data_IF_535548884059
#
_entry.id   IF_535548884059
#
_cell.length_a   1.000
_cell.length_b   1.000
_cell.length_c   1.000
_cell.angle_alpha   90.00
_cell.angle_beta   90.00
_cell.angle_gamma   90.00
#
_symmetry.space_group_name_H-M   'P 1'
#
loop_
_entity.id
_entity.type
_entity.pdbx_description
1 polymer ?
#
# COMPACT_ATOMS: atom_id res chain seq x y z
N UNK A 1 -30.66 -34.96 22.95
CA UNK A 1 -30.94 -33.50 22.88
C UNK A 1 -29.73 -32.75 23.31
N UNK A 2 -29.14 -32.40 22.31
CA UNK A 2 -27.82 -31.07 21.95
C UNK A 2 -28.71 -29.92 21.32
N UNK A 3 -29.26 -29.08 21.94
CA UNK A 3 -29.23 -27.43 21.72
C UNK A 3 -28.56 -26.70 22.84
N UNK A 4 -28.60 -25.64 21.63
CA UNK A 4 -27.42 -24.32 22.47
C UNK A 4 -25.79 -24.54 22.42
N UNK A 5 -25.29 -24.49 21.28
CA UNK A 5 -23.99 -23.18 21.21
C UNK A 5 -23.91 -22.62 19.93
N UNK A 6 -25.32 -23.02 19.17
CA UNK A 6 -25.26 -22.38 17.69
C UNK A 6 -25.46 -20.76 17.68
N UNK A 7 -25.52 -20.10 18.65
CA UNK A 7 -26.58 -18.94 18.91
C UNK A 7 -25.44 -17.97 18.76
N UNK A 8 -24.54 -18.13 19.51
CA UNK A 8 -23.54 -17.05 19.55
C UNK A 8 -22.53 -16.84 18.33
N UNK A 9 -22.20 -17.94 17.77
CA UNK A 9 -21.57 -18.19 16.48
C UNK A 9 -22.21 -17.72 15.32
N UNK A 10 -23.45 -17.61 15.38
CA UNK A 10 -24.46 -17.12 14.44
C UNK A 10 -25.03 -15.59 14.59
N UNK A 11 -24.63 -15.14 15.65
CA UNK A 11 -24.71 -13.81 16.84
C UNK A 11 -23.49 -13.10 15.91
N UNK A 12 -22.70 -13.63 15.92
CA UNK A 12 -21.02 -13.44 15.66
C UNK A 12 -21.19 -13.38 13.95
N UNK A 13 -21.42 -14.00 13.49
CA UNK A 13 -21.27 -13.83 12.26
C UNK A 13 -22.11 -13.06 11.57
N UNK A 14 -23.67 -12.93 12.07
CA UNK A 14 -24.30 -11.74 11.49
C UNK A 14 -23.66 -10.66 11.59
N UNK A 15 -23.34 -10.62 13.25
CA UNK A 15 -22.63 -8.61 13.21
C UNK A 15 -21.60 -8.35 12.30
N UNK A 16 -20.24 -9.26 11.86
CA UNK A 16 -19.64 -8.48 10.83
C UNK A 16 -19.97 -8.60 9.43
N UNK A 17 -21.24 -9.12 8.64
CA UNK A 17 -21.71 -9.23 7.77
C UNK A 17 -23.21 -8.26 7.84
N UNK A 18 -23.44 -8.25 9.11
CA UNK A 18 -24.71 -6.99 9.17
C UNK A 18 -23.94 -5.47 8.96
N UNK A 19 -23.08 -5.35 9.89
CA UNK A 19 -21.92 -4.25 9.45
C UNK A 19 -21.73 -3.69 8.23
N UNK A 20 -21.16 -4.77 7.54
CA UNK A 20 -20.61 -4.22 5.71
C UNK A 20 -21.91 -4.67 5.06
N UNK A 21 -23.10 -4.87 5.45
CA UNK A 21 -24.48 -4.86 4.62
C UNK A 21 -25.40 -3.58 4.81
N UNK A 22 -25.82 -3.62 6.34
CA UNK A 22 -26.34 -2.41 6.69
C UNK A 22 -25.95 -1.10 6.83
N UNK A 23 -24.62 -1.13 6.66
CA UNK A 23 -24.37 0.21 6.78
C UNK A 23 -22.32 0.75 6.29
N UNK A 24 -22.46 -0.27 4.80
CA UNK A 24 -21.39 -0.12 4.48
C UNK A 24 -20.25 1.41 4.39
N UNK A 25 -20.77 2.67 3.87
CA UNK A 25 -19.94 3.72 4.24
C UNK A 25 -19.57 4.08 5.72
N UNK A 26 -20.01 3.83 6.92
CA UNK A 26 -19.57 3.61 7.95
C UNK A 26 -18.40 2.50 8.45
N UNK A 27 -18.71 1.49 8.19
CA UNK A 27 -17.84 0.30 8.25
C UNK A 27 -16.60 0.48 7.35
N UNK A 28 -16.61 1.53 6.35
CA UNK A 28 -16.06 1.78 5.62
C UNK A 28 -15.08 2.49 6.12
N UNK A 29 -15.28 3.73 6.84
CA UNK A 29 -15.13 5.02 7.49
C UNK A 29 -14.01 4.70 8.89
N UNK A 30 -14.50 3.14 9.56
CA UNK A 30 -13.84 3.03 10.89
C UNK A 30 -12.83 1.92 10.59
N UNK A 31 -12.76 1.18 9.35
CA UNK A 31 -12.04 0.22 8.76
C UNK A 31 -10.73 0.88 8.34
N UNK A 32 -10.56 2.23 7.54
CA UNK A 32 -9.86 3.06 6.64
C UNK A 32 -9.13 3.30 8.18
N UNK A 33 -10.04 4.36 8.70
CA UNK A 33 -9.31 4.98 10.34
C UNK A 33 -8.81 4.22 10.97
N UNK A 34 -9.12 2.80 11.51
CA UNK A 34 -8.42 1.57 12.58
C UNK A 34 -7.17 1.58 11.51
N UNK A 35 -7.09 1.19 10.03
CA UNK A 35 -5.84 0.82 9.57
C UNK A 35 -4.76 2.05 9.38
N UNK A 36 -5.38 3.22 9.33
CA UNK A 36 -4.18 4.55 9.84
C UNK A 36 -3.81 4.70 11.00
N UNK A 37 -4.41 4.55 11.95
CA UNK A 37 -4.31 4.22 13.37
C UNK A 37 -3.18 3.08 13.62
N UNK A 38 -3.31 1.66 12.56
CA UNK A 38 -2.20 0.30 12.44
C UNK A 38 -1.32 1.16 11.72
N UNK A 39 -0.92 1.59 10.47
CA UNK A 39 0.15 2.25 9.76
C UNK A 39 1.58 2.63 11.02
N UNK A 40 0.68 3.57 11.77
CA UNK A 40 1.56 3.87 12.77
C UNK A 40 2.46 3.35 13.69
N UNK A 41 1.90 2.01 13.91
CA UNK A 41 2.33 1.17 14.92
C UNK A 41 4.09 0.65 13.82
N UNK A 42 4.28 -0.21 12.95
CA UNK A 42 5.68 0.04 12.01
C UNK A 42 6.19 1.12 12.08
N UNK A 43 5.55 2.24 11.67
CA UNK A 43 6.57 2.98 11.30
C UNK A 43 7.27 3.60 13.09
N UNK A 44 6.24 3.18 14.32
CA UNK A 44 7.08 3.77 15.62
C UNK A 44 8.39 2.14 15.23
N UNK A 45 7.76 1.40 15.06
CA UNK A 45 9.09 0.57 14.99
C UNK A 45 10.03 0.73 14.30
N UNK A 46 9.89 1.12 13.20
CA UNK A 46 11.01 1.40 12.13
C UNK A 46 12.28 2.77 13.17
N UNK A 47 11.25 3.74 13.60
CA UNK A 47 12.12 4.72 14.46
C UNK A 47 12.82 4.35 15.66
N UNK A 48 12.24 3.10 16.12
CA UNK A 48 12.53 2.59 17.94
C UNK A 48 14.15 1.63 16.98
N UNK A 49 14.21 1.10 16.12
CA UNK A 49 15.21 0.30 15.50
C UNK A 49 16.52 1.28 14.96
N UNK A 50 15.98 3.08 14.83
CA UNK A 50 17.30 3.46 14.18
C UNK A 50 16.92 4.16 12.80
N UNK A 51 16.04 3.89 11.98
CA UNK A 51 15.71 3.63 10.97
C UNK A 51 15.48 5.22 10.76
N UNK A 52 15.82 5.92 10.01
CA UNK A 52 15.67 7.71 9.77
C UNK A 52 14.60 7.69 8.08
N UNK A 53 13.59 8.26 8.29
CA UNK A 53 13.09 8.01 7.11
C UNK A 53 13.22 9.67 6.83
N UNK A 54 13.75 9.84 5.31
CA UNK A 54 13.82 10.96 5.11
C UNK A 54 12.43 11.70 3.67
N UNK A 55 12.24 12.92 3.86
CA UNK A 55 10.94 12.39 2.77
C UNK A 55 11.48 14.19 2.66
N UNK A 56 11.32 14.61 1.06
CA UNK A 56 11.49 15.80 0.21
C UNK A 56 10.50 16.08 -0.70
N UNK A 57 10.00 17.21 -0.93
CA UNK A 57 9.49 17.33 -2.51
C UNK A 57 7.78 18.00 -1.87
N UNK A 58 7.10 17.67 -2.25
CA UNK A 58 5.79 17.94 -2.43
C UNK A 58 5.06 17.31 -1.16
N UNK A 59 4.17 17.97 -0.42
CA UNK A 59 3.38 17.14 0.37
C UNK A 59 1.75 16.36 0.13
N UNK A 60 1.81 15.41 0.71
CA UNK A 60 0.78 14.54 0.06
C UNK A 60 -0.39 15.27 0.59
N UNK A 61 -1.93 14.99 0.07
CA UNK A 61 -3.19 15.74 0.40
C UNK A 61 -3.64 14.19 0.89
N UNK A 62 -4.20 13.90 2.11
CA UNK A 62 -4.99 12.78 2.50
C UNK A 62 -6.57 12.64 2.14
N UNK A 63 -7.12 14.07 1.65
CA UNK A 63 -8.26 14.42 0.70
C UNK A 63 -8.43 13.95 -0.36
N UNK A 64 -7.20 13.63 -1.41
CA UNK A 64 -7.43 13.62 -2.60
C UNK A 64 -7.64 12.40 -2.97
N UNK A 65 -8.52 12.53 -4.07
CA UNK A 65 -8.63 10.94 -5.23
C UNK A 65 -7.33 10.79 -6.04
N UNK A 66 -6.38 10.21 -5.59
CA UNK A 66 -5.09 10.04 -6.11
C UNK A 66 -4.51 9.01 -6.82
N UNK A 67 -3.79 8.52 -7.61
CA UNK A 67 -2.98 7.36 -7.97
C UNK A 67 -1.52 7.52 -6.94
N UNK A 68 -0.88 7.16 -6.61
CA UNK A 68 0.61 7.23 -5.76
C UNK A 68 1.37 5.74 -7.12
N UNK A 69 2.47 6.39 -7.61
CA UNK A 69 3.27 5.26 -8.66
C UNK A 69 4.31 5.57 -7.95
N UNK A 70 4.86 4.47 -7.56
CA UNK A 70 6.32 4.24 -6.53
C UNK A 70 7.42 3.53 -7.28
N UNK A 71 9.13 3.62 -7.38
CA UNK A 71 9.78 2.80 -7.93
C UNK A 71 9.86 1.23 -6.75
N UNK A 72 10.11 0.18 -7.73
CA UNK A 72 9.90 -0.81 -6.44
C UNK A 72 11.64 -1.57 -6.51
N UNK A 73 11.94 -0.87 -5.85
CA UNK A 73 13.67 -1.66 -5.36
C UNK A 73 13.75 -2.55 -4.51
N UNK A 74 12.51 -3.02 -3.93
CA UNK A 74 12.44 -4.60 -2.57
C UNK A 74 11.14 -5.02 -2.80
N UNK A 75 11.42 -6.24 -2.09
CA UNK A 75 10.15 -6.68 -1.72
C UNK A 75 8.98 -5.52 -0.55
N UNK A 76 10.28 -4.79 0.47
CA UNK A 76 9.71 -4.68 2.28
C UNK A 76 9.98 -2.73 1.27
N UNK A 77 9.63 -2.02 0.20
CA UNK A 77 9.04 -1.29 -0.07
C UNK A 77 8.65 -0.67 0.33
N UNK A 78 7.30 -1.12 0.73
CA UNK A 78 5.78 -1.03 1.58
C UNK A 78 5.84 -0.99 2.75
N UNK A 79 6.93 -1.23 3.43
CA UNK A 79 6.77 -0.78 5.00
C UNK A 79 7.70 0.30 5.40
N UNK A 80 8.59 0.86 4.84
CA UNK A 80 9.27 1.96 4.34
C UNK A 80 7.86 3.21 4.20
N UNK A 81 7.32 3.17 3.28
CA UNK A 81 6.13 3.89 2.86
C UNK A 81 5.07 4.14 3.60
N UNK A 82 5.02 3.54 4.62
CA UNK A 82 3.86 3.96 5.50
C UNK A 82 4.70 5.01 6.60
N UNK A 83 6.01 5.15 6.61
CA UNK A 83 6.34 6.14 7.68
C UNK A 83 6.89 6.86 6.58
N UNK A 84 7.29 6.97 5.40
CA UNK A 84 6.87 8.22 4.54
C UNK A 84 6.00 8.85 4.20
N UNK A 85 4.37 8.08 4.26
CA UNK A 85 3.35 8.43 4.27
C UNK A 85 3.22 9.66 5.65
N UNK A 86 3.53 8.87 6.94
CA UNK A 86 3.40 9.57 8.21
C UNK A 86 4.01 10.87 7.95
N UNK A 87 5.16 11.16 7.42
CA UNK A 87 5.76 12.49 7.33
C UNK A 87 5.33 12.99 6.52
N UNK A 88 4.56 12.83 5.66
CA UNK A 88 3.78 13.47 3.69
C UNK A 88 2.95 14.03 4.09
N UNK A 89 2.12 13.15 4.67
CA UNK A 89 0.67 13.51 5.04
C UNK A 89 -0.05 14.77 5.80
N UNK A 90 -0.22 15.96 4.93
CA UNK A 90 -0.36 16.99 5.38
C UNK A 90 -2.10 17.71 5.09
N UNK A 91 -3.17 17.52 6.03
CA UNK A 91 -2.37 18.23 7.13
C UNK A 91 -2.30 17.32 8.59
N UNK A 92 -3.32 16.10 8.29
CA UNK A 92 -3.79 15.31 8.44
C UNK A 92 -3.16 14.09 8.85
N UNK A 93 -1.78 13.64 9.76
CA UNK A 93 -0.65 12.58 9.86
C UNK A 93 -1.47 11.70 9.51
N UNK A 94 -2.25 10.86 10.31
CA UNK A 94 -2.94 9.62 10.87
C UNK A 94 -4.53 9.24 10.01
N UNK A 95 -4.65 9.80 8.94
CA UNK A 95 -5.54 9.80 8.30
C UNK A 95 -6.13 9.48 6.41
N UNK A 96 -4.82 8.85 6.03
CA UNK A 96 -4.87 8.69 4.64
C UNK A 96 -5.79 7.25 4.29
N UNK A 97 -5.94 7.47 2.95
CA UNK A 97 -6.73 6.35 2.63
C UNK A 97 -6.41 5.14 1.61
N UNK A 98 -4.60 5.41 1.94
CA UNK A 98 -4.26 4.35 0.88
C UNK A 98 -4.42 3.06 0.50
N UNK A 99 -4.48 2.60 -0.47
CA UNK A 99 -4.89 1.03 -0.99
C UNK A 99 -3.72 0.78 -1.90
N UNK A 100 -3.16 -0.42 -1.61
CA UNK A 100 -2.48 -0.88 -2.40
C UNK A 100 -3.30 -2.20 -3.36
N UNK A 101 -1.81 -2.06 -4.44
CA UNK A 101 -2.22 -3.02 -5.78
C UNK A 101 -1.69 -4.01 -5.58
N UNK A 102 -2.29 -4.95 -5.18
CA UNK A 102 -1.54 -6.15 -4.60
C UNK A 102 -1.68 -7.47 -5.21
N UNK A 103 -0.68 -8.29 -5.60
CA UNK A 103 -0.88 -10.02 -6.35
C UNK A 103 -1.42 -10.43 -5.34
N UNK A 104 -2.68 -11.28 -6.30
CA UNK A 104 -3.57 -11.79 -6.06
C UNK A 104 -3.45 -13.08 -4.77
N UNK A 105 -2.41 -13.64 -4.79
CA UNK A 105 -1.81 -14.31 -3.56
C UNK A 105 -1.81 -14.08 -2.71
N UNK A 106 -1.21 -12.72 -2.48
CA UNK A 106 -1.37 -11.92 -1.39
C UNK A 106 -2.39 -12.06 0.16
N UNK A 107 -3.75 -12.26 -1.06
CA UNK A 107 -5.21 -12.26 0.04
C UNK A 107 -5.41 -13.62 0.53
N UNK A 108 -4.53 -14.57 -0.01
CA UNK A 108 -4.74 -15.65 1.11
C UNK A 108 -3.76 -15.90 2.27
N UNK A 109 -2.97 -14.96 2.69
CA UNK A 109 -1.71 -15.18 3.89
C UNK A 109 -2.55 -14.47 4.78
N UNK A 110 -2.46 -15.50 5.78
CA UNK A 110 -3.75 -15.27 6.66
C UNK A 110 -3.01 -14.13 7.87
N UNK A 111 -4.07 -13.04 8.17
CA UNK A 111 -3.72 -12.24 9.10
C UNK A 111 -3.61 -10.77 8.42
N UNK A 112 -2.30 -10.49 7.80
CA UNK A 112 -2.50 -9.52 6.58
C UNK A 112 -2.92 -9.24 5.22
N UNK A 113 -3.37 -10.42 4.93
CA UNK A 113 -4.11 -10.79 3.60
C UNK A 113 -5.34 -10.42 3.88
N UNK A 114 -6.21 -10.97 5.14
CA UNK A 114 -7.35 -10.80 5.39
C UNK A 114 -7.59 -9.33 5.88
N UNK A 115 -6.92 -8.67 6.29
CA UNK A 115 -6.64 -7.72 6.81
C UNK A 115 -6.63 -6.21 5.69
N UNK A 116 -5.64 -6.27 4.58
CA UNK A 116 -5.92 -5.70 3.37
C UNK A 116 -7.29 -5.96 2.64
N UNK A 117 -7.89 -7.44 2.28
CA UNK A 117 -9.43 -7.44 2.16
C UNK A 117 -10.32 -6.63 2.69
N UNK A 118 -10.12 -6.55 4.05
CA UNK A 118 -11.35 -6.20 4.68
C UNK A 118 -10.99 -4.54 4.83
N UNK A 119 -10.36 -4.23 4.28
CA UNK A 119 -9.49 -2.86 4.26
C UNK A 119 -9.80 -2.48 2.33
N UNK A 120 -10.36 -3.15 1.52
CA UNK A 120 -11.06 -2.90 0.38
C UNK A 120 -9.35 -2.63 -0.52
N UNK A 121 -8.55 -3.54 -0.06
CA UNK A 121 -7.12 -2.92 -1.07
C UNK A 121 -7.51 -3.76 -2.75
N UNK A 122 -6.52 -3.60 -3.37
CA UNK A 122 -7.19 -4.39 -4.96
C UNK A 122 -6.30 -5.14 -5.15
N UNK A 123 -6.62 -6.44 -5.90
CA UNK A 123 -5.46 -7.64 -5.87
C UNK A 123 -5.69 -7.87 -7.78
N UNK A 124 -4.57 -8.20 -7.91
CA UNK A 124 -4.46 -8.71 -9.64
C UNK A 124 -3.52 -9.71 -9.93
N UNK A 125 -4.08 -10.66 -10.53
CA UNK A 125 -3.60 -11.61 -11.70
C UNK A 125 -2.03 -11.44 -12.11
N UNK A 126 -2.21 -10.18 -12.72
CA UNK A 126 -1.16 -9.64 -13.44
C UNK A 126 -1.75 -10.46 -15.29
N UNK A 127 -2.70 -11.12 -14.48
CA UNK A 127 -3.45 -10.90 -16.57
C UNK A 127 -4.48 -10.08 -16.60
N UNK A 128 -4.76 -9.01 -17.26
CA UNK A 128 -5.28 -8.23 -18.21
C UNK A 128 -6.73 -8.73 -18.11
N UNK A 129 -7.04 -9.82 -19.13
CA UNK A 129 -8.41 -10.14 -19.23
C UNK A 129 -8.92 -10.88 -17.91
N UNK A 130 -8.57 -11.48 -16.93
CA UNK A 130 -8.94 -11.82 -15.63
C UNK A 130 -9.17 -10.61 -14.80
N UNK A 131 -8.31 -9.04 -14.40
CA UNK A 131 -8.08 -8.42 -13.47
C UNK A 131 -8.88 -7.33 -14.36
N UNK A 132 -9.48 -6.85 -15.40
CA UNK A 132 -10.35 -6.08 -15.76
C UNK A 132 -11.02 -6.01 -15.15
N UNK A 133 -12.10 -6.31 -15.16
CA UNK A 133 -13.19 -6.76 -14.31
C UNK A 133 -13.73 -6.66 -12.93
N UNK A 134 -12.24 -6.88 -12.43
CA UNK A 134 -12.42 -6.89 -10.97
C UNK A 134 -12.00 -5.84 -10.53
N UNK A 135 -11.53 -5.38 -11.06
CA UNK A 135 -10.88 -3.68 -10.93
C UNK A 135 -11.98 -2.49 -10.79
N UNK A 136 -12.63 -2.67 -12.38
CA UNK A 136 -13.81 -2.27 -12.69
C UNK A 136 -14.60 -1.93 -11.37
N UNK A 137 -15.18 -3.23 -10.86
CA UNK A 137 -16.23 -3.12 -9.68
C UNK A 137 -15.51 -2.75 -8.59
N UNK A 138 -14.46 -2.43 -8.73
CA UNK A 138 -13.53 -2.25 -6.95
C UNK A 138 -13.25 -0.51 -7.21
N UNK A 139 -13.12 -0.26 -8.73
CA UNK A 139 -13.00 1.74 -8.90
C UNK A 139 -14.73 1.94 -8.26
N UNK A 140 -15.42 1.35 -9.48
CA UNK A 140 -16.75 1.70 -9.25
C UNK A 140 -17.30 1.77 -7.52
N UNK A 141 -16.45 0.93 -6.72
CA UNK A 141 -17.23 1.02 -5.25
C UNK A 141 -16.57 1.88 -4.57
N UNK A 142 -15.10 2.19 -4.63
CA UNK A 142 -14.51 3.33 -4.27
C UNK A 142 -15.14 4.79 -4.25
N UNK A 143 -15.37 4.89 -6.16
CA UNK A 143 -16.18 6.14 -5.99
C UNK A 143 -17.74 5.89 -5.93
N UNK A 144 -18.20 5.44 -5.82
CA UNK A 144 -19.64 5.38 -5.34
C UNK A 144 -19.97 5.53 -3.54
N UNK A 145 -18.40 4.85 -2.86
CA UNK A 145 -18.34 5.64 -1.52
C UNK A 145 -18.22 7.00 -0.81
N UNK A 146 -18.22 7.76 -2.49
CA UNK A 146 -17.32 9.63 -2.24
C UNK A 146 -17.09 9.70 -1.33
N UNK A 147 -15.85 8.69 -0.94
CA UNK A 147 -14.41 9.12 0.15
C UNK A 147 -13.54 8.93 -0.62
N UNK A 148 -12.86 10.02 -1.15
CA UNK A 148 -11.67 10.41 -1.54
C UNK A 148 -10.20 9.41 -1.30
N UNK A 149 -10.04 8.56 -1.85
CA UNK A 149 -9.05 7.66 -1.61
C UNK A 149 -8.06 7.96 -2.55
N UNK A 150 -6.55 7.21 -1.88
CA UNK A 150 -5.36 7.05 -2.93
C UNK A 150 -4.97 5.37 -3.00
N UNK A 151 -4.49 5.62 -4.63
CA UNK A 151 -4.46 3.66 -4.81
C UNK A 151 -2.76 3.74 -5.08
N UNK A 152 -2.10 2.92 -4.55
CA UNK A 152 -0.68 2.79 -4.61
C UNK A 152 -0.66 1.76 -6.31
N UNK A 153 -0.04 1.87 -7.18
CA UNK A 153 0.53 0.97 -7.95
C UNK A 153 2.41 1.04 -8.33
N UNK A 154 2.71 0.16 -8.54
CA UNK A 154 4.30 -0.01 -8.85
C UNK A 154 3.95 -0.62 -10.49
N UNK A 155 4.25 0.77 -11.46
CA UNK A 155 3.96 0.41 -12.74
C UNK A 155 5.26 -0.85 -13.07
N UNK A 156 6.20 -1.38 -12.29
CA UNK A 156 7.31 -2.27 -12.50
C UNK A 156 6.54 -3.63 -12.18
N UNK A 157 5.45 -3.71 -11.66
CA UNK A 157 5.07 -5.07 -11.55
C UNK A 157 5.66 -6.20 -10.64
N UNK A 158 6.92 -5.88 -10.49
CA UNK A 158 7.98 -6.85 -9.46
C UNK A 158 8.76 -5.86 -8.95
N UNK A 159 9.78 -6.47 -8.23
CA UNK A 159 10.92 -5.94 -7.54
C UNK A 159 12.26 -5.82 -8.41
N UNK A 160 13.34 -4.75 -8.60
CA UNK A 160 14.25 -4.63 -9.04
C UNK A 160 15.33 -5.41 -8.40
N UNK A 161 15.87 -7.50 -9.16
CA UNK A 161 15.99 -7.99 -8.98
C UNK A 161 17.17 -8.65 -10.55
N UNK A 162 18.24 -9.29 -10.16
CA UNK A 162 18.78 -9.80 -11.47
C UNK A 162 18.02 -10.13 -12.36
N UNK A 163 16.99 -11.76 -12.31
CA UNK A 163 16.53 -11.65 -13.13
C UNK A 163 15.32 -10.79 -13.84
N UNK A 164 14.82 -9.86 -13.05
CA UNK A 164 13.52 -8.90 -13.50
C UNK A 164 14.64 -7.99 -14.04
N UNK A 165 16.05 -7.60 -13.97
CA UNK A 165 16.23 -7.16 -14.43
C UNK A 165 16.53 -7.44 -15.58
N UNK A 166 17.26 -8.51 -15.92
CA UNK A 166 17.71 -9.15 -17.24
C UNK A 166 16.49 -9.38 -18.09
N UNK A 167 14.99 -9.86 -17.83
CA UNK A 167 14.20 -9.44 -18.35
C UNK A 167 13.34 -7.68 -18.84
N UNK A 168 13.71 -7.05 -18.13
CA UNK A 168 13.54 -6.18 -18.80
C UNK A 168 14.48 -5.47 -19.44
N UNK A 169 15.54 -5.48 -19.42
CA UNK A 169 16.64 -5.69 -20.63
C UNK A 169 16.67 -5.82 -21.73
N UNK A 170 15.80 -7.29 -22.04
CA UNK A 170 15.25 -7.80 -22.71
C UNK A 170 14.74 -7.16 -23.67
N UNK A 171 13.12 -6.87 -22.95
CA UNK A 171 12.37 -5.86 -23.58
C UNK A 171 12.84 -4.87 -24.20
N UNK A 172 13.77 -3.84 -23.31
CA UNK A 172 14.42 -2.80 -24.13
C UNK A 172 15.05 -2.99 -25.65
N UNK A 173 16.01 -4.22 -25.45
CA UNK A 173 16.64 -4.43 -26.63
C UNK A 173 15.45 -4.54 -27.71
N UNK A 174 14.53 -5.57 -27.66
CA UNK A 174 13.82 -5.75 -28.40
C UNK A 174 12.98 -4.69 -28.87
N UNK A 175 12.64 -3.58 -27.97
CA UNK A 175 11.70 -2.40 -28.60
C UNK A 175 12.58 -1.11 -29.12
N UNK A 176 13.97 -1.30 -28.59
CA UNK A 176 14.67 -0.12 -28.97
C UNK A 176 14.82 0.91 -27.84
N UNK A 177 14.44 0.61 -26.86
CA UNK A 177 14.53 1.41 -25.65
C UNK A 177 16.03 1.88 -24.87
N UNK A 178 16.26 2.20 -23.76
CA UNK A 178 17.12 2.29 -23.19
C UNK A 178 17.44 1.63 -21.97
N UNK A 179 18.59 0.69 -22.16
CA UNK A 179 18.41 0.18 -20.37
C UNK A 179 18.22 0.94 -18.94
N UNK A 180 17.21 0.58 -18.48
CA UNK A 180 17.54 1.68 -17.01
C UNK A 180 18.62 0.43 -16.02
N UNK A 181 19.17 1.44 -15.29
CA UNK A 181 20.30 0.40 -14.16
C UNK A 181 19.13 0.60 -12.89
N UNK A 182 18.73 1.27 -12.73
CA UNK A 182 17.87 1.42 -11.19
C UNK A 182 16.23 1.16 -10.98
N UNK A 183 15.98 0.89 -12.54
CA UNK A 183 14.44 0.93 -12.38
C UNK A 183 14.15 -0.43 -13.44
N UNK A 184 12.81 -1.14 -13.20
CA UNK A 184 12.60 -2.13 -14.53
C UNK A 184 11.77 -0.82 -15.59
N UNK A 185 11.62 -1.61 -16.70
CA UNK A 185 10.73 -0.63 -17.43
C UNK A 185 9.17 -0.70 -16.73
N UNK A 186 8.34 0.63 -17.11
CA UNK A 186 7.18 0.42 -16.30
C UNK A 186 6.09 -0.82 -17.48
N UNK A 187 4.89 -1.02 -16.96
CA UNK A 187 4.02 -1.46 -17.13
C UNK A 187 2.98 -0.53 -17.32
N UNK A 188 2.27 -0.55 -18.47
CA UNK A 188 1.51 1.23 -18.63
C UNK A 188 0.14 0.98 -18.47
N UNK A 189 -0.09 -0.38 -18.91
CA UNK A 189 -1.63 -0.75 -18.79
C UNK A 189 -2.45 -0.56 -17.66
N UNK A 190 -2.00 -1.33 -16.51
CA UNK A 190 -2.93 -1.12 -15.11
C UNK A 190 -3.19 0.56 -15.14
N UNK A 191 -1.89 1.11 -15.06
CA UNK A 191 -1.53 2.79 -14.71
C UNK A 191 -2.80 3.55 -15.50
N UNK A 192 -2.56 3.09 -16.67
CA UNK A 192 -3.94 4.39 -18.53
C UNK A 192 -5.23 3.83 -17.35
N UNK A 193 -5.42 2.71 -16.77
CA UNK A 193 -6.48 2.23 -17.16
C UNK A 193 -7.22 2.56 -15.70
N UNK A 194 -6.10 2.97 -14.59
CA UNK A 194 -6.94 3.93 -13.21
C UNK A 194 -7.03 4.73 -13.78
N UNK A 195 -6.38 5.49 -14.05
CA UNK A 195 -6.47 7.21 -14.06
C UNK A 195 -7.50 7.45 -15.45
N UNK A 196 -7.70 6.41 -16.78
CA UNK A 196 -8.78 7.08 -17.06
C UNK A 196 -10.82 6.67 -16.54
N UNK A 197 -9.75 5.63 -15.92
CA UNK A 197 -11.56 5.25 -15.30
C UNK A 197 -11.95 6.53 -14.09
N UNK A 198 -10.72 6.81 -13.07
CA UNK A 198 -10.99 7.80 -12.38
C UNK A 198 -11.55 9.34 -12.68
N UNK A 199 -10.54 9.62 -14.03
CA UNK A 199 -11.50 10.67 -15.02
C UNK A 199 -12.49 10.64 -15.30
N UNK A 200 -13.06 10.15 -15.99
CA UNK A 200 -14.22 9.67 -16.64
C UNK A 200 -15.31 9.76 -14.98
N UNK A 201 -14.96 9.08 -14.60
CA UNK A 201 -15.57 9.63 -13.06
C UNK A 201 -15.56 10.70 -12.33
N UNK A 202 -15.32 11.80 -12.76
CA UNK A 202 -15.03 12.76 -12.30
C UNK A 202 -14.23 12.76 -10.87
N UNK A 203 -13.17 11.70 -10.21
CA UNK A 203 -12.63 11.48 -9.40
C UNK A 203 -11.42 11.72 -9.22
N UNK A 204 -10.78 12.28 -9.39
CA UNK A 204 -9.10 12.07 -9.91
C UNK A 204 -8.54 13.25 -10.00
N UNK A 205 -7.83 13.72 -8.78
CA UNK A 205 -7.40 14.83 -8.32
C UNK A 205 -5.85 14.90 -8.89
N UNK A 206 -5.01 14.08 -8.48
CA UNK A 206 -3.34 13.65 -8.66
C UNK A 206 -2.71 12.31 -8.90
N UNK A 207 -1.71 12.82 -9.95
CA UNK A 207 -1.22 11.86 -9.62
C UNK A 207 0.32 12.04 -8.07
N UNK A 208 0.29 11.17 -7.50
CA UNK A 208 1.78 11.39 -6.43
C UNK A 208 3.28 10.53 -7.43
N UNK A 209 4.32 11.14 -8.17
CA UNK A 209 5.31 10.46 -8.41
C UNK A 209 6.30 10.18 -7.16
N UNK A 210 6.56 9.02 -6.58
CA UNK A 210 7.46 8.90 -5.27
C UNK A 210 8.36 8.37 -5.62
N UNK A 211 9.73 8.50 -5.70
CA UNK A 211 10.64 7.84 -5.66
C UNK A 211 11.26 7.54 -4.21
N UNK A 212 11.52 6.26 -3.99
CA UNK A 212 12.16 5.52 -2.93
C UNK A 212 13.72 5.18 -3.22
N UNK A 213 14.71 5.20 -2.43
CA UNK A 213 16.11 5.45 -2.55
C UNK A 213 16.84 4.98 -1.61
N UNK A 214 18.07 3.97 -1.23
CA UNK A 214 18.34 3.27 -0.15
C UNK A 214 19.94 3.98 -0.11
N UNK A 215 20.56 4.73 0.65
CA UNK A 215 21.91 5.47 0.27
C UNK A 215 23.18 4.49 0.55
N UNK A 216 22.43 3.23 1.60
CA UNK A 216 23.46 2.49 2.62
C UNK A 216 23.15 1.30 1.77
N UNK A 217 21.74 0.54 3.15
CA UNK A 217 22.05 -1.17 3.15
C UNK A 217 20.54 -1.01 1.98
N UNK A 218 20.19 -2.36 1.31
CA UNK A 218 19.04 -2.60 0.29
C UNK A 218 18.44 -3.63 1.12
N UNK A 219 17.67 -3.56 1.85
CA UNK A 219 17.08 -4.94 2.49
C UNK A 219 16.12 -5.39 1.01
N UNK A 220 16.41 -6.90 0.82
CA UNK A 220 16.20 -7.51 -0.29
C UNK A 220 14.64 -8.30 0.38
N UNK A 221 14.42 -9.44 1.48
CA UNK A 221 13.76 -9.73 1.89
C UNK A 221 13.06 -9.44 3.24
N UNK A 222 11.73 -9.70 3.58
CA UNK A 222 10.85 -9.65 5.06
C UNK A 222 11.78 -10.39 5.86
N UNK A 223 12.88 -11.33 5.57
CA UNK A 223 14.19 -12.15 6.55
C UNK A 223 14.74 -11.12 6.88
N UNK A 224 15.63 -10.04 5.61
CA UNK A 224 16.38 -9.22 6.51
C UNK A 224 16.28 -8.08 7.52
N UNK A 225 14.74 -7.91 7.40
CA UNK A 225 13.97 -7.39 8.88
C UNK A 225 13.90 -7.83 9.61
N UNK A 226 13.62 -9.19 9.97
CA UNK A 226 13.48 -9.84 11.28
C UNK A 226 15.08 -10.30 11.53
N UNK A 227 16.47 -10.09 11.05
CA UNK A 227 17.57 -10.31 11.31
C UNK A 227 17.93 -9.03 11.65
N UNK A 228 17.46 -8.36 11.80
CA UNK A 228 17.47 -6.71 12.01
C UNK A 228 18.77 -5.95 11.43
N UNK A 229 18.32 -6.61 10.10
CA UNK A 229 19.31 -5.78 8.48
C UNK A 229 18.83 -4.95 8.23
N UNK A 230 18.81 -4.10 8.83
CA UNK A 230 18.00 -2.52 8.42
C UNK A 230 19.05 -1.19 8.12
N UNK A 231 17.83 -0.54 6.79
CA UNK A 231 18.79 0.51 6.18
C UNK A 231 19.01 1.45 7.49
N UNK A 232 20.01 2.34 7.72
CA UNK A 232 20.25 3.63 8.58
C UNK A 232 19.43 4.43 8.20
N UNK A 233 19.21 4.70 7.00
CA UNK A 233 17.91 6.01 5.99
C UNK A 233 17.70 5.28 4.89
N UNK A 234 16.59 5.73 4.67
CA UNK A 234 15.57 5.98 3.61
C UNK A 234 14.80 6.75 2.98
N UNK A 235 15.07 7.17 2.02
CA UNK A 235 14.98 8.48 1.25
C UNK A 235 14.00 8.22 -0.29
N UNK A 236 12.97 9.51 0.23
CA UNK A 236 11.87 9.85 -0.48
C UNK A 236 11.60 10.93 -1.29
N UNK A 237 11.78 10.74 -2.18
CA UNK A 237 11.26 12.63 -3.31
C UNK A 237 9.74 12.04 -3.82
N UNK A 238 9.08 12.45 -3.37
CA UNK A 238 7.75 12.80 -3.95
C UNK A 238 7.23 13.81 -4.59
N UNK A 239 6.57 14.23 -5.70
CA UNK A 239 6.38 15.09 -6.76
C UNK A 239 4.44 14.54 -6.98
N UNK A 240 4.52 16.37 -6.71
CA UNK A 240 2.42 15.83 -6.93
C UNK A 240 2.24 16.49 -8.19
N UNK A 241 1.09 15.81 -8.90
CA UNK A 241 1.28 16.25 -10.58
C UNK A 241 -0.20 16.67 -10.41
N UNK A 242 -1.27 17.50 -10.73
CA UNK A 242 -2.33 17.68 -10.32
C UNK A 242 -2.96 17.53 -12.10
N UNK A 243 -4.34 16.96 -11.81
CA UNK A 243 -4.98 16.04 -12.76
C UNK A 243 -5.10 16.70 -14.07
N UNK A 244 -4.87 18.36 -13.67
CA UNK A 244 -5.15 19.03 -15.22
C UNK A 244 -3.59 18.59 -15.48
N UNK A 245 -2.58 18.04 -15.58
CA UNK A 245 -1.07 17.98 -16.39
C UNK A 245 -1.36 16.70 -17.07
N UNK A 246 -2.27 15.88 -16.35
CA UNK A 246 -2.34 14.21 -16.11
C UNK A 246 -3.18 14.14 -18.01
N UNK A 247 -2.51 13.75 -19.45
CA UNK A 247 -3.05 13.02 -20.01
C UNK A 247 -4.66 12.74 -19.86
N UNK A 248 -5.52 12.51 -20.64
CA UNK A 248 -6.74 11.85 -20.55
C UNK A 248 -6.78 10.60 -21.86
N UNK A 249 -5.92 10.42 -23.03
CA UNK A 249 -5.95 9.64 -24.07
C UNK A 249 -4.91 8.33 -23.57
N UNK A 250 -5.72 7.17 -23.85
CA UNK A 250 -4.98 6.18 -23.26
C UNK A 250 -3.41 6.02 -23.94
N UNK A 251 -3.34 6.19 -24.93
CA UNK A 251 -1.64 6.04 -25.82
C UNK A 251 -0.96 7.38 -25.00
N UNK A 252 -1.13 8.32 -24.63
CA UNK A 252 -0.96 10.04 -24.35
C UNK A 252 -0.68 9.30 -22.77
N UNK A 253 -1.22 8.42 -22.00
CA UNK A 253 -1.21 8.12 -20.49
C UNK A 253 0.17 6.99 -20.73
N UNK A 254 0.21 5.83 -21.57
CA UNK A 254 1.16 5.10 -21.76
C UNK A 254 2.59 6.12 -21.83
N UNK A 255 3.01 6.84 -22.78
CA UNK A 255 3.94 7.38 -23.10
C UNK A 255 4.22 8.70 -21.87
N UNK A 256 3.57 9.44 -21.22
CA UNK A 256 3.36 10.05 -19.81
C UNK A 256 4.01 9.24 -19.05
N UNK A 257 3.93 7.86 -18.79
CA UNK A 257 4.22 7.30 -17.76
C UNK A 257 5.85 6.65 -17.99
N UNK A 258 6.03 5.99 -19.31
CA UNK A 258 7.14 5.86 -19.27
C UNK A 258 8.52 6.85 -19.53
N UNK A 259 7.92 8.15 -19.74
CA UNK A 259 8.97 9.51 -19.51
C UNK A 259 9.26 9.44 -17.94
N UNK A 260 7.74 9.23 -17.10
CA UNK A 260 7.84 9.83 -15.91
C UNK A 260 9.06 8.49 -15.29
N UNK A 261 9.09 7.33 -15.77
CA UNK A 261 10.45 6.30 -15.47
C UNK A 261 11.38 6.82 -15.98
N UNK A 262 11.41 7.17 -17.08
CA UNK A 262 12.98 7.67 -17.85
C UNK A 262 13.54 9.08 -16.67
N UNK A 263 12.41 9.92 -16.67
CA UNK A 263 13.29 11.09 -15.19
C UNK A 263 13.45 10.44 -14.00
N UNK A 264 13.01 9.25 -13.72
CA UNK A 264 12.46 8.32 -12.49
C UNK A 264 14.07 8.07 -12.57
N UNK A 265 14.42 7.03 -13.56
CA UNK A 265 16.37 6.31 -13.83
C UNK A 265 17.12 7.58 -13.22
N UNK A 266 17.35 8.82 -14.13
CA UNK A 266 17.94 9.76 -13.79
C UNK A 266 18.17 10.31 -12.35
N UNK A 267 16.94 10.72 -11.84
CA UNK A 267 16.80 10.90 -10.11
C UNK A 267 17.19 9.99 -9.56
N UNK A 268 17.60 8.64 -9.89
CA UNK A 268 18.13 7.64 -9.19
C UNK A 268 19.14 7.43 -8.94
N UNK A 269 20.03 7.70 -10.78
CA UNK A 269 21.42 7.53 -10.49
C UNK A 269 21.86 8.94 -9.91
N UNK A 270 21.35 9.96 -10.17
CA UNK A 270 21.87 11.34 -9.40
C UNK A 270 21.97 10.84 -7.90
N UNK A 271 20.62 10.68 -6.94
CA UNK A 271 20.82 9.84 -5.88
C UNK A 271 22.09 9.31 -5.48
N UNK A 272 22.07 7.85 -6.06
CA UNK A 272 23.16 6.90 -5.59
C UNK A 272 25.03 7.40 -5.86
N UNK A 273 25.02 8.77 -6.64
CA UNK A 273 26.06 8.98 -7.22
C UNK A 273 25.96 10.09 -5.73
N UNK A 274 25.03 10.75 -5.19
CA UNK A 274 25.74 12.20 -4.10
C UNK A 274 24.94 11.50 -2.94
N UNK A 275 24.04 10.48 -2.79
CA UNK A 275 23.65 10.32 -1.65
C UNK A 275 22.40 11.26 -1.23
N UNK A 276 21.77 11.69 -1.34
CA UNK A 276 21.15 12.69 -1.87
C UNK A 276 20.16 13.56 -2.50
N UNK A 277 18.44 13.68 -2.45
CA UNK A 277 17.74 14.62 -3.44
C UNK A 277 18.19 15.86 -3.24
N UNK A 278 17.88 16.74 -4.33
CA UNK A 278 18.61 17.69 -4.52
C UNK A 278 17.34 19.06 -3.90
N UNK A 279 16.59 18.39 -3.16
CA UNK A 279 15.55 19.22 -2.04
C UNK A 279 15.55 18.77 -0.78
N UNK A 280 15.26 19.89 0.11
CA UNK A 280 14.89 20.03 1.58
C UNK A 280 14.53 18.49 2.23
N UNK A 281 15.30 17.93 3.12
CA UNK A 281 14.61 17.34 3.14
C UNK A 281 13.41 17.72 4.70
N UNK A 282 11.99 17.64 4.94
CA UNK A 282 11.54 18.31 5.50
C UNK A 282 11.69 17.40 7.33
N UNK A 283 11.08 18.65 8.00
CA UNK A 283 11.55 18.19 9.36
C UNK A 283 10.89 17.06 9.48
N UNK A 284 10.91 16.42 11.08
CA UNK A 284 10.35 15.26 11.38
C UNK A 284 9.08 14.95 11.95
N UNK A 285 8.28 14.39 11.12
CA UNK A 285 6.94 14.55 11.94
C UNK A 285 7.43 14.64 13.67
N UNK A 286 6.09 14.18 14.33
CA UNK A 286 5.67 14.25 15.92
C UNK A 286 6.01 12.78 16.59
N UNK A 287 6.81 12.99 17.33
CA UNK A 287 6.63 11.41 17.99
C UNK A 287 5.80 10.74 18.86
N UNK A 288 4.51 11.76 19.61
CA UNK A 288 4.02 11.72 20.33
C UNK A 288 2.41 10.61 19.87
N UNK A 289 1.99 10.94 18.69
CA UNK A 289 1.09 9.69 17.65
C UNK A 289 2.07 8.88 17.38
N UNK A 290 3.26 8.33 17.40
CA UNK A 290 3.56 7.07 17.33
C UNK A 290 3.54 6.51 18.61
N UNK A 291 4.29 6.77 19.47
CA UNK A 291 4.86 6.46 21.28
C UNK A 291 3.20 5.91 21.39
N UNK A 292 1.86 6.66 21.42
CA UNK A 292 0.80 6.30 21.63
C UNK A 292 0.23 4.63 20.96
N UNK A 293 0.59 5.33 19.70
CA UNK A 293 0.41 4.09 18.95
C UNK A 293 0.69 2.29 19.07
N UNK A 294 2.25 2.61 19.27
CA UNK A 294 3.18 1.64 19.70
C UNK A 294 2.76 1.24 21.10
N UNK A 295 2.81 1.64 22.19
CA UNK A 295 2.25 1.30 23.37
C UNK A 295 0.93 0.32 23.16
N UNK A 296 -0.47 1.34 22.79
CA UNK A 296 -1.25 1.14 22.38
C UNK A 296 -1.47 -0.84 21.85
N UNK A 297 -1.00 -0.86 20.35
CA UNK A 297 -0.80 -2.08 19.95
C UNK A 297 0.05 -3.05 20.48
N UNK A 298 1.23 -2.59 21.07
CA UNK A 298 1.91 -3.26 21.70
C UNK A 298 1.13 -3.84 23.10
N UNK A 299 0.39 -3.34 23.86
CA UNK A 299 -0.30 -3.87 24.97
C UNK A 299 -1.52 -4.56 24.38
N UNK A 300 -2.53 -4.41 23.44
CA UNK A 300 -3.19 -5.19 22.15
C UNK A 300 -2.71 -6.56 22.07
N UNK A 301 -1.81 -6.30 21.17
CA UNK A 301 -0.90 -8.08 20.93
C UNK A 301 -0.63 -8.38 21.86
N UNK A 302 0.00 -7.82 23.16
CA UNK A 302 0.51 -8.47 24.29
C UNK A 302 -0.81 -9.81 25.14
N UNK A 303 -1.65 -8.94 25.07
CA UNK A 303 -2.88 -9.10 25.64
C UNK A 303 -3.53 -10.53 25.11
N UNK A 304 -3.44 -10.24 23.28
CA UNK A 304 -4.45 -11.47 22.47
C UNK A 304 -3.64 -12.29 22.77
N UNK A 305 -2.40 -11.81 22.93
CA UNK A 305 -1.23 -13.44 22.87
C UNK A 305 -1.60 -13.93 24.51
N UNK A 306 -1.13 -13.84 25.21
CA UNK A 306 -1.58 -13.91 26.88
C UNK A 306 -3.32 -14.62 26.58
N UNK A 307 -4.54 -13.96 26.08
CA UNK A 307 -5.60 -14.39 25.85
C UNK A 307 -6.19 -16.00 25.56
N UNK A 308 -4.55 -15.95 24.04
CA UNK A 308 -4.45 -17.29 23.45
C UNK A 308 -4.05 -18.15 24.28
N UNK A 309 -2.87 -18.00 25.14
CA UNK A 309 -2.54 -18.97 25.99
C UNK A 309 -3.31 -19.57 27.18
N UNK A 310 -3.90 -18.70 27.74
CA UNK A 310 -4.46 -18.70 29.11
C UNK A 310 -6.16 -19.41 29.22
N UNK A 311 -6.88 -18.90 27.98
CA UNK A 311 -8.36 -19.09 27.42
C UNK A 311 -8.42 -19.71 26.83
N UNK A 312 -9.41 -21.28 27.36
CA UNK A 312 -9.68 -21.69 26.15
C UNK A 312 -10.94 -21.26 25.19
N UNK A 313 -11.87 -20.52 25.99
CA UNK A 313 -13.13 -19.75 25.19
C UNK A 313 -12.61 -18.94 24.01
N UNK A 314 -11.29 -17.97 24.68
CA UNK A 314 -10.66 -17.63 23.40
C UNK A 314 -9.93 -18.20 22.29
N UNK A 315 -9.42 -19.40 22.43
CA UNK A 315 -8.76 -20.67 21.61
C UNK A 315 -9.73 -20.52 20.45
N UNK A 316 -10.75 -20.97 21.23
CA UNK A 316 -11.98 -21.52 19.96
C UNK A 316 -12.60 -20.63 19.50
N UNK A 317 -12.91 -19.49 19.74
CA UNK A 317 -13.04 -18.14 19.42
C UNK A 317 -12.52 -17.79 18.09
N UNK A 318 -10.94 -17.85 18.37
CA UNK A 318 -10.17 -17.52 17.26
C UNK A 318 -9.96 -18.16 16.65
N UNK A 319 -10.08 -20.04 16.93
CA UNK A 319 -10.24 -21.03 16.03
C UNK A 319 -11.41 -20.78 14.46
N UNK A 320 -12.51 -20.67 15.43
CA UNK A 320 -14.05 -19.98 14.62
C UNK A 320 -13.83 -18.83 13.74
N UNK A 321 -13.09 -18.00 13.94
CA UNK A 321 -12.59 -16.74 12.80
C UNK A 321 -11.79 -17.15 11.85
N UNK A 322 -10.75 -18.11 12.59
CA UNK A 322 -9.83 -18.15 11.12
C UNK A 322 -10.68 -19.59 10.51
N UNK A 323 -11.47 -19.97 10.59
CA UNK A 323 -12.32 -21.26 10.18
C UNK A 323 -13.02 -20.35 8.97
N UNK A 324 -13.73 -19.11 9.55
CA UNK A 324 -15.03 -18.21 8.85
C UNK A 324 -13.99 -17.29 7.93
N UNK A 325 -12.58 -17.02 8.19
CA UNK A 325 -11.90 -16.46 7.23
C UNK A 325 -11.96 -17.40 5.95
N UNK A 326 -11.58 -18.96 6.40
CA UNK A 326 -10.53 -19.76 5.45
C UNK A 326 -11.91 -19.88 4.74
N UNK A 327 -13.02 -20.30 4.88
CA UNK A 327 -14.26 -20.63 4.21
C UNK A 327 -15.25 -19.56 3.36
N UNK A 328 -14.41 -18.56 2.93
CA UNK A 328 -14.89 -17.58 2.35
C UNK A 328 -15.90 -17.19 2.12
N UNK A 329 -16.73 -16.55 3.20
CA UNK A 329 -17.59 -15.81 3.24
C UNK A 329 -17.44 -14.37 3.13
N UNK A 330 -16.31 -13.86 3.39
CA UNK A 330 -15.43 -12.60 3.14
C UNK A 330 -15.49 -12.25 1.81
N UNK A 331 -16.14 -13.19 0.79
CA UNK A 331 -15.95 -13.05 -0.64
C UNK A 331 -17.41 -11.83 -1.35
N UNK A 332 -16.94 -10.79 -0.39
CA UNK A 332 -18.13 -9.65 -0.45
C UNK A 332 -17.54 -8.54 -1.63
N UNK A 333 -16.61 -9.04 -2.19
CA UNK A 333 -15.36 -7.69 -3.15
C UNK A 333 -14.87 -8.99 -4.33
#
# INVERSE_FOLDING_TARGET
MPMKNSSIVKFICQSCNAWTTACPPKFRKCGDLLFSCWELYPTALLKIFGVKICVSGDHISPNESAILVMNHRTRVDWNFLWAAMYQACMPDIACHRLKFILKDPIRHIPGPGWIMQMNGFLYITRRWEEDKGRLLRTLDYLVALRRRTQLLIFPEGTDLTKTSKEKSDKYALQHQLPQYTYTLHPKTTGFSYLVQHLQKANYFDAVYDLTIAYPDYVPQSEIDLIRGQLPHEVHFYIKRIPSSDIPTHELMLRKWLEDRWSNKEEILKNFYEKKSFPTEIWPTAKMLPLQAAFSFWSILTGTTILLLIVSPIFQLWALLITMFNQTGVLKVF
#
